data_IF_594364153240
#
_entry.id   IF_594364153240
#
_cell.length_a   1.000
_cell.length_b   1.000
_cell.length_c   1.000
_cell.angle_alpha   90.00
_cell.angle_beta   90.00
_cell.angle_gamma   90.00
#
_symmetry.space_group_name_H-M   'P 1'
#
loop_
_entity.id
_entity.type
_entity.pdbx_description
1 polymer ?
#
# COMPACT_ATOMS: atom_id res chain seq x y z
N UNK A 1 24.01 -2.17 -28.26
CA UNK A 1 24.55 -3.10 -27.19
C UNK A 1 25.87 -2.61 -27.37
N UNK A 2 27.38 -2.32 -28.31
CA UNK A 2 27.72 -1.73 -28.18
C UNK A 2 28.82 -1.24 -27.51
N UNK A 3 27.91 0.36 -26.85
CA UNK A 3 27.60 0.95 -26.02
C UNK A 3 27.70 1.00 -25.16
N UNK A 4 27.39 -0.29 -24.70
CA UNK A 4 26.88 -0.92 -23.08
C UNK A 4 28.46 -1.40 -22.71
N UNK A 5 28.39 -1.94 -23.66
CA UNK A 5 29.44 -3.56 -23.22
C UNK A 5 31.16 -2.70 -23.65
N UNK A 6 32.07 -3.32 -23.09
CA UNK A 6 33.37 -2.43 -22.95
C UNK A 6 33.88 -4.26 -23.94
N UNK A 7 34.31 -3.60 -25.41
CA UNK A 7 34.65 -4.75 -26.52
C UNK A 7 36.29 -4.37 -27.08
N UNK A 8 36.94 -3.28 -26.18
CA UNK A 8 38.08 -2.90 -26.58
C UNK A 8 39.50 -4.25 -26.94
N UNK A 9 39.22 -5.52 -25.95
CA UNK A 9 40.28 -6.17 -25.90
C UNK A 9 39.74 -7.47 -26.93
N UNK A 10 38.15 -7.25 -27.54
CA UNK A 10 38.00 -8.03 -28.82
C UNK A 10 38.63 -7.94 -30.12
N UNK A 11 39.45 -8.62 -31.06
CA UNK A 11 39.63 -8.36 -32.41
C UNK A 11 38.87 -8.31 -33.08
N UNK A 12 39.11 -6.54 -34.24
CA UNK A 12 38.02 -6.57 -34.70
C UNK A 12 37.56 -7.28 -35.77
N UNK A 13 38.48 -8.38 -36.23
CA UNK A 13 37.47 -9.63 -36.93
C UNK A 13 36.68 -10.54 -36.33
N UNK A 14 36.04 -10.55 -34.48
CA UNK A 14 35.67 -10.85 -34.05
C UNK A 14 34.29 -10.18 -33.81
N UNK A 15 34.41 -8.79 -33.46
CA UNK A 15 33.48 -7.99 -33.80
C UNK A 15 32.07 -7.90 -34.79
N UNK A 16 32.33 -7.97 -35.77
CA UNK A 16 31.15 -8.60 -36.71
C UNK A 16 30.73 -9.19 -36.83
N UNK A 17 30.92 -10.70 -35.66
CA UNK A 17 29.80 -11.57 -35.56
C UNK A 17 29.09 -11.13 -34.24
N UNK A 18 29.56 -9.94 -33.37
CA UNK A 18 28.67 -9.88 -32.40
C UNK A 18 27.52 -8.93 -32.93
N UNK A 19 26.10 -9.17 -32.49
CA UNK A 19 24.79 -8.66 -33.19
C UNK A 19 24.98 -7.37 -32.24
N UNK A 20 24.86 -6.55 -32.93
CA UNK A 20 24.10 -4.82 -32.33
C UNK A 20 22.63 -4.53 -31.80
N UNK A 21 22.42 -5.56 -31.05
CA UNK A 21 20.90 -5.19 -30.45
C UNK A 21 20.74 -3.78 -29.63
N UNK A 22 19.51 -3.40 -30.68
CA UNK A 22 18.96 -1.80 -29.96
C UNK A 22 18.26 -2.15 -28.72
N UNK A 23 18.57 -1.56 -27.89
CA UNK A 23 17.70 -1.47 -26.26
C UNK A 23 16.88 -0.53 -26.74
N UNK A 24 15.68 -0.59 -26.63
CA UNK A 24 14.68 0.84 -26.29
C UNK A 24 13.92 0.52 -25.03
N UNK A 25 14.53 1.66 -23.78
CA UNK A 25 13.77 1.37 -22.44
C UNK A 25 12.85 3.16 -22.68
N UNK A 26 11.69 2.60 -21.74
CA UNK A 26 10.42 3.34 -21.64
C UNK A 26 10.41 3.24 -20.14
N UNK A 27 10.65 4.73 -19.37
CA UNK A 27 10.61 5.30 -18.28
C UNK A 27 9.48 5.38 -17.90
N UNK A 28 8.50 4.82 -17.55
CA UNK A 28 7.25 4.37 -17.54
C UNK A 28 6.53 5.75 -16.54
N UNK A 29 7.65 5.86 -15.25
CA UNK A 29 6.71 7.04 -14.62
C UNK A 29 7.37 8.50 -14.98
N UNK A 30 8.12 8.66 -16.07
CA UNK A 30 8.47 10.12 -16.60
C UNK A 30 7.63 10.17 -17.28
N UNK A 31 7.38 9.10 -18.28
CA UNK A 31 6.44 9.77 -19.62
C UNK A 31 5.26 10.14 -19.51
N UNK A 32 5.10 11.03 -20.24
CA UNK A 32 3.68 12.19 -19.75
C UNK A 32 2.59 10.69 -20.80
N UNK A 33 1.20 11.17 -20.05
CA UNK A 33 -0.26 10.24 -19.70
C UNK A 33 -0.18 10.13 -21.70
N UNK A 34 -0.64 11.21 -22.14
CA UNK A 34 -1.13 11.16 -23.64
C UNK A 34 -0.08 10.37 -24.43
N UNK A 35 1.44 10.05 -24.42
CA UNK A 35 2.44 9.03 -25.03
C UNK A 35 2.07 7.71 -24.22
N UNK A 36 1.53 7.75 -23.04
CA UNK A 36 1.38 6.35 -22.80
C UNK A 36 0.01 6.28 -23.43
N UNK A 37 -1.24 6.92 -23.15
CA UNK A 37 -2.59 6.51 -23.87
C UNK A 37 -2.17 6.09 -25.69
N UNK A 38 -1.13 6.27 -26.11
CA UNK A 38 -1.00 5.63 -27.55
C UNK A 38 -1.02 4.36 -27.76
N UNK A 39 -0.53 3.57 -26.42
CA UNK A 39 -0.50 2.51 -26.44
C UNK A 39 -1.89 1.66 -27.07
N UNK A 40 -1.97 0.53 -27.33
CA UNK A 40 -3.22 -0.86 -27.21
C UNK A 40 -3.52 -0.73 -25.72
N UNK A 41 -4.75 -0.18 -25.52
CA UNK A 41 -5.64 -0.08 -24.27
C UNK A 41 -5.12 -1.21 -22.86
N UNK A 42 -5.06 -2.21 -23.59
CA UNK A 42 -4.32 -3.29 -22.10
C UNK A 42 -2.84 -2.36 -21.70
N UNK A 43 -1.93 -2.29 -22.55
CA UNK A 43 -0.50 -2.10 -22.58
C UNK A 43 -0.69 -0.58 -21.60
N UNK A 44 -1.29 0.36 -22.36
CA UNK A 44 -1.67 1.96 -21.67
C UNK A 44 -2.12 1.54 -20.22
N UNK A 45 -3.09 0.62 -19.70
CA UNK A 45 -3.62 0.82 -18.46
C UNK A 45 -2.74 -0.25 -17.63
N UNK A 46 -2.07 -1.01 -17.90
CA UNK A 46 -0.90 -1.12 -17.45
C UNK A 46 0.27 -0.43 -16.91
N UNK A 47 0.46 0.50 -18.26
CA UNK A 47 1.92 1.47 -17.57
C UNK A 47 1.53 2.35 -16.92
N UNK A 48 0.39 2.96 -16.80
CA UNK A 48 -0.71 3.79 -16.06
C UNK A 48 -0.95 3.87 -14.51
N UNK A 49 -1.46 1.89 -14.49
CA UNK A 49 -1.13 1.35 -13.83
C UNK A 49 0.04 1.56 -12.28
N UNK A 50 0.95 0.99 -13.27
CA UNK A 50 2.17 0.96 -12.69
C UNK A 50 2.88 2.48 -12.52
N UNK A 51 2.40 3.39 -13.52
CA UNK A 51 2.44 4.68 -13.16
C UNK A 51 2.58 5.29 -11.82
N UNK A 52 1.18 4.98 -11.68
CA UNK A 52 0.09 5.55 -10.12
C UNK A 52 -0.24 4.33 -9.19
N UNK A 53 0.89 3.80 -9.15
CA UNK A 53 0.22 2.48 -8.03
C UNK A 53 0.34 3.07 -6.32
N UNK A 54 1.04 4.36 -6.70
CA UNK A 54 1.19 4.93 -4.90
C UNK A 54 0.20 6.03 -4.70
N UNK A 55 -0.76 6.12 -5.60
CA UNK A 55 -2.02 7.30 -5.71
C UNK A 55 -2.79 6.47 -6.31
N UNK A 56 -3.70 5.91 -5.87
CA UNK A 56 -5.04 5.27 -6.70
C UNK A 56 -5.97 6.44 -7.10
N UNK A 57 -6.67 7.62 -6.27
CA UNK A 57 -7.33 8.47 -6.54
C UNK A 57 -6.80 8.82 -8.02
N UNK A 58 -5.69 9.02 -8.32
CA UNK A 58 -5.04 9.49 -9.12
C UNK A 58 -5.07 8.28 -10.85
N UNK A 59 -5.12 6.97 -9.98
CA UNK A 59 -4.86 6.41 -10.78
C UNK A 59 -6.46 6.35 -11.40
N UNK A 60 -6.98 6.49 -10.38
CA UNK A 60 -9.13 6.15 -10.93
C UNK A 60 -9.19 7.31 -12.03
N UNK A 61 -8.70 8.39 -12.24
CA UNK A 61 -9.16 9.91 -12.94
C UNK A 61 -8.83 9.48 -14.26
N UNK A 62 -7.56 8.57 -14.44
CA UNK A 62 -6.40 8.89 -15.86
C UNK A 62 -7.09 7.41 -16.10
N UNK A 63 -7.46 6.27 -15.53
CA UNK A 63 -7.89 5.14 -16.03
C UNK A 63 -9.59 5.29 -16.89
N UNK A 64 -10.47 6.23 -16.25
CA UNK A 64 -11.53 6.65 -16.97
C UNK A 64 -11.20 7.22 -18.16
N UNK A 65 -9.78 7.41 -18.61
CA UNK A 65 -10.07 8.67 -19.87
C UNK A 65 -9.68 7.40 -21.06
N UNK A 66 -9.68 5.84 -20.32
CA UNK A 66 -8.90 4.84 -21.61
C UNK A 66 -10.75 4.25 -22.15
N UNK A 67 -10.89 4.47 -23.11
CA UNK A 67 -12.26 3.76 -23.92
C UNK A 67 -12.38 2.10 -23.28
N UNK A 68 -13.48 1.85 -23.22
CA UNK A 68 -13.42 0.45 -22.48
C UNK A 68 -12.70 0.00 -21.26
N UNK A 69 -12.37 0.91 -20.17
CA UNK A 69 -11.90 0.21 -19.36
C UNK A 69 -12.68 -0.76 -18.37
N UNK A 70 -13.58 -0.59 -18.20
CA UNK A 70 -14.37 -1.46 -17.90
C UNK A 70 -14.48 -3.06 -18.00
N UNK A 71 -13.73 -3.41 -19.40
CA UNK A 71 -13.77 -4.16 -19.92
C UNK A 71 -12.31 -4.67 -20.86
N UNK A 72 -11.51 -4.73 -19.59
CA UNK A 72 -10.23 -5.28 -19.65
C UNK A 72 -9.54 -6.82 -19.97
N UNK A 73 -8.78 -7.31 -20.47
CA UNK A 73 -8.75 -9.02 -20.74
C UNK A 73 -8.07 -9.12 -19.52
N UNK A 74 -8.34 -10.61 -18.92
CA UNK A 74 -8.34 -11.32 -17.72
C UNK A 74 -6.67 -11.88 -17.95
N UNK A 75 -6.12 -11.88 -18.85
CA UNK A 75 -4.83 -12.27 -19.03
C UNK A 75 -4.02 -11.29 -18.72
N UNK A 76 -4.11 -9.78 -19.02
CA UNK A 76 -3.72 -8.38 -18.57
C UNK A 76 -3.99 -8.01 -17.54
N UNK A 77 -4.53 -7.85 -16.95
CA UNK A 77 -4.90 -8.51 -15.26
C UNK A 77 -4.04 -9.06 -14.13
N UNK A 78 -4.03 -10.62 -14.93
CA UNK A 78 -3.22 -11.42 -13.90
C UNK A 78 -1.76 -10.83 -14.32
N UNK A 79 -1.50 -10.19 -15.28
CA UNK A 79 -0.27 -9.86 -15.76
C UNK A 79 0.59 -8.61 -14.90
N UNK A 80 -0.72 -7.58 -14.74
CA UNK A 80 -0.40 -6.17 -13.68
C UNK A 80 -0.09 -7.06 -12.59
N UNK A 81 -0.77 -7.63 -11.62
CA UNK A 81 -0.66 -8.26 -10.50
C UNK A 81 0.85 -8.48 -10.00
N UNK A 82 1.90 -8.82 -10.88
CA UNK A 82 2.98 -8.96 -10.45
C UNK A 82 3.68 -8.07 -10.63
N UNK A 83 3.35 -6.85 -10.81
CA UNK A 83 3.96 -5.47 -10.62
C UNK A 83 3.27 -4.36 -9.43
N UNK A 84 2.40 -4.92 -8.83
CA UNK A 84 1.00 -4.48 -8.07
C UNK A 84 1.13 -4.87 -6.75
N UNK A 85 -0.12 -5.34 -5.88
CA UNK A 85 -0.41 -5.76 -4.65
C UNK A 85 -1.06 -7.03 -5.05
N UNK A 86 -0.70 -8.28 -4.12
CA UNK A 86 -1.23 -9.44 -4.98
C UNK A 86 -2.82 -9.66 -3.98
N UNK A 87 -2.82 -8.34 -3.06
CA UNK A 87 -4.31 -8.32 -2.73
C UNK A 87 -5.67 -8.42 -3.43
N UNK A 88 -5.13 -7.86 -4.93
CA UNK A 88 -5.94 -7.60 -6.12
C UNK A 88 -5.99 -8.76 -6.87
N UNK A 89 -5.31 -9.70 -6.57
CA UNK A 89 -5.91 -11.59 -7.30
C UNK A 89 -6.95 -11.43 -6.12
N UNK A 90 -7.38 -11.58 -5.18
CA UNK A 90 -8.25 -11.53 -4.08
C UNK A 90 -9.65 -10.79 -4.60
N UNK A 91 -9.28 -9.44 -5.21
CA UNK A 91 -10.82 -8.82 -5.91
C UNK A 91 -10.99 -9.05 -7.19
N UNK A 92 -10.59 -10.28 -8.08
CA UNK A 92 -10.66 -10.46 -9.29
C UNK A 92 -11.80 -11.03 -9.79
N UNK A 93 -12.42 -11.82 -8.68
CA UNK A 93 -14.20 -12.86 -9.06
C UNK A 93 -14.80 -11.40 -8.45
N UNK A 94 -14.64 -10.12 -8.06
CA UNK A 94 -15.62 -9.00 -7.72
C UNK A 94 -15.95 -8.16 -8.58
N UNK A 95 -14.69 -8.29 -9.21
CA UNK A 95 -14.76 -7.31 -10.37
C UNK A 95 -15.08 -7.28 -11.72
N UNK A 96 -14.85 -8.62 -12.29
CA UNK A 96 -15.37 -9.68 -13.00
C UNK A 96 -16.53 -9.57 -14.01
N UNK A 97 -16.95 -9.35 -14.84
CA UNK A 97 -17.69 -8.76 -15.53
C UNK A 97 -18.55 -10.42 -16.22
N UNK A 98 -19.70 -11.03 -16.61
CA UNK A 98 -20.25 -11.80 -16.70
C UNK A 98 -19.74 -12.23 -18.55
N UNK A 99 -19.18 -11.53 -18.74
CA UNK A 99 -18.29 -11.99 -20.46
C UNK A 99 -16.66 -12.17 -20.03
N UNK A 100 -16.55 -12.38 -18.80
CA UNK A 100 -14.75 -12.54 -18.43
C UNK A 100 -14.12 -11.51 -18.41
N UNK A 101 -14.57 -10.23 -18.72
CA UNK A 101 -13.47 -9.05 -18.68
C UNK A 101 -13.45 -8.29 -17.45
N UNK A 102 -12.59 -7.97 -17.21
CA UNK A 102 -12.35 -7.72 -15.84
C UNK A 102 -12.83 -5.31 -15.93
N UNK A 103 -13.12 -5.50 -14.76
CA UNK A 103 -13.41 -3.59 -14.42
C UNK A 103 -12.72 -3.27 -13.78
N UNK A 104 -11.73 -2.46 -14.22
CA UNK A 104 -10.35 -2.19 -13.70
C UNK A 104 -10.76 -0.92 -12.74
N UNK A 105 -11.95 0.16 -13.30
CA UNK A 105 -12.42 0.88 -12.25
C UNK A 105 -12.94 0.36 -10.71
N UNK A 106 -13.64 -0.56 -11.06
CA UNK A 106 -14.20 -1.15 -9.80
C UNK A 106 -12.89 -1.82 -9.13
N UNK A 107 -12.12 -2.35 -9.40
CA UNK A 107 -10.91 -2.77 -8.82
C UNK A 107 -10.24 -1.70 -8.10
N UNK A 108 -10.35 -0.77 -8.11
CA UNK A 108 -9.57 0.65 -7.68
C UNK A 108 -10.20 1.04 -6.70
N UNK A 109 -11.37 0.87 -6.91
CA UNK A 109 -12.54 1.50 -6.10
C UNK A 109 -12.78 0.79 -4.66
N UNK A 110 -12.37 -0.93 -4.69
CA UNK A 110 -12.63 -1.65 -3.66
C UNK A 110 -11.29 -1.20 -3.19
N UNK A 111 -9.94 -1.32 -3.88
CA UNK A 111 -8.82 -0.97 -2.95
C UNK A 111 -9.11 0.39 -2.37
N UNK A 112 -9.36 1.12 -2.85
CA UNK A 112 -9.36 2.39 -2.05
C UNK A 112 -10.75 2.04 -0.90
N UNK A 113 -11.58 1.49 -0.73
CA UNK A 113 -12.59 1.40 0.18
C UNK A 113 -11.85 0.58 1.18
N UNK A 114 -11.10 -0.74 0.78
CA UNK A 114 -10.78 -1.70 2.06
C UNK A 114 -9.39 -1.13 2.66
N UNK A 115 -8.40 -0.43 1.77
CA UNK A 115 -7.55 1.00 2.58
C UNK A 115 -8.10 1.69 3.26
N UNK A 116 -8.86 2.44 3.10
CA UNK A 116 -9.89 3.45 4.47
C UNK A 116 -10.51 2.52 5.26
N UNK A 117 -10.98 1.00 5.23
CA UNK A 117 -11.25 0.48 6.37
C UNK A 117 -10.03 -0.06 6.92
N UNK A 118 -9.12 -0.33 6.86
CA UNK A 118 -7.93 -0.56 7.13
C UNK A 118 -7.37 0.61 8.06
N UNK A 119 -7.42 1.52 7.33
CA UNK A 119 -6.69 2.90 7.85
C UNK A 119 -7.51 2.93 9.01
N UNK A 120 -9.08 2.90 9.16
CA UNK A 120 -10.33 3.71 10.12
C UNK A 120 -9.75 2.54 11.02
N UNK A 121 -9.45 1.32 11.27
CA UNK A 121 -9.54 0.39 12.36
C UNK A 121 -8.10 0.47 13.06
N UNK A 122 -7.18 0.78 12.35
CA UNK A 122 -6.09 1.08 12.33
C UNK A 122 -5.80 2.40 13.75
N UNK A 123 -6.47 3.64 13.01
CA UNK A 123 -7.10 4.61 13.67
C UNK A 123 -7.48 4.62 14.90
N UNK A 124 -8.79 3.78 14.99
CA UNK A 124 -9.28 3.44 15.96
C UNK A 124 -8.85 2.97 17.80
N UNK A 125 -8.01 1.61 16.77
CA UNK A 125 -7.26 1.00 17.91
C UNK A 125 -6.09 1.99 18.43
N UNK A 126 -4.98 2.79 17.38
CA UNK A 126 -3.87 3.45 18.17
C UNK A 126 -4.77 4.37 19.17
N UNK A 127 -5.66 4.98 18.75
CA UNK A 127 -6.50 6.06 19.19
C UNK A 127 -7.05 5.75 20.48
N UNK A 128 -7.50 4.46 21.06
CA UNK A 128 -8.16 3.95 22.31
C UNK A 128 -6.57 3.35 23.18
N UNK A 129 -5.86 2.56 22.75
CA UNK A 129 -4.61 2.52 22.81
C UNK A 129 -3.93 3.91 23.33
N UNK A 130 -3.93 4.96 23.26
CA UNK A 130 -3.20 6.23 23.57
C UNK A 130 -4.04 7.15 23.69
N UNK A 131 -5.37 6.76 24.25
CA UNK A 131 -6.56 7.05 25.13
C UNK A 131 -6.84 6.50 26.95
N UNK A 132 -6.15 5.36 26.56
CA UNK A 132 -6.64 4.47 27.64
C UNK A 132 -4.77 4.63 28.30
N UNK A 133 -3.65 5.01 27.64
CA UNK A 133 -2.85 5.32 28.39
C UNK A 133 -2.82 6.26 29.20
N UNK A 134 -2.96 7.18 28.69
CA UNK A 134 -2.92 8.85 29.06
C UNK A 134 -3.93 8.83 30.11
N UNK A 135 -5.34 8.22 29.97
CA UNK A 135 -6.42 8.04 31.43
C UNK A 135 -6.02 7.23 32.66
N UNK A 136 -4.80 5.93 32.29
CA UNK A 136 -4.02 5.70 33.33
C UNK A 136 -3.00 6.36 33.89
N UNK A 137 -2.36 7.12 32.78
CA UNK A 137 -1.09 7.90 33.23
C UNK A 137 -2.01 9.18 34.39
N UNK A 138 -2.76 10.24 33.58
CA UNK A 138 -3.75 11.06 34.50
C UNK A 138 -4.51 10.11 35.97
N UNK A 139 -4.91 9.45 35.76
CA UNK A 139 -5.84 8.48 37.07
C UNK A 139 -4.21 8.41 38.43
N UNK A 140 -3.46 7.90 38.04
CA UNK A 140 -1.78 7.48 38.96
C UNK A 140 -1.17 9.09 39.34
N UNK A 141 -1.38 9.91 38.37
CA UNK A 141 -0.90 11.32 38.84
C UNK A 141 -1.78 12.40 39.72
N UNK A 142 -3.32 12.42 39.89
CA UNK A 142 -3.92 12.73 40.37
C UNK A 142 -4.04 12.20 41.24
N UNK A 143 -4.30 10.45 41.71
CA UNK A 143 -4.21 9.62 42.78
C UNK A 143 -2.99 9.91 43.71
N UNK A 144 -1.60 9.93 43.29
CA UNK A 144 -0.31 10.71 44.04
C UNK A 144 -0.60 11.60 44.78
N UNK A 145 -1.23 13.22 43.63
CA UNK A 145 -0.94 14.12 43.95
C UNK A 145 -1.90 14.39 45.76
N UNK A 146 -2.78 13.61 45.13
CA UNK A 146 -4.20 13.24 46.69
C UNK A 146 -3.43 12.54 47.84
N UNK A 147 -2.26 12.07 47.65
CA UNK A 147 -1.43 10.99 49.00
C UNK A 147 -2.35 9.99 48.83
N UNK A 148 -2.88 9.28 48.10
CA UNK A 148 -3.47 7.79 47.44
C UNK A 148 -1.82 7.09 47.81
N UNK A 149 -2.53 5.82 48.50
CA UNK A 149 -0.95 5.05 48.75
C UNK A 149 -1.06 4.30 47.44
N UNK A 150 0.20 3.57 47.15
CA UNK A 150 0.55 2.85 46.18
C UNK A 150 -0.47 1.83 45.70
N UNK A 151 -0.63 0.64 46.47
CA UNK A 151 -1.29 -0.28 46.78
C UNK A 151 -2.70 0.33 46.28
N UNK A 152 -3.53 1.13 46.87
CA UNK A 152 -5.05 1.49 46.35
C UNK A 152 -5.08 1.95 45.04
N UNK A 153 -4.31 2.98 44.51
CA UNK A 153 -4.03 3.25 42.89
C UNK A 153 -3.83 2.45 41.74
N UNK A 154 -2.98 1.11 42.18
CA UNK A 154 -2.71 0.35 41.30
C UNK A 154 -4.15 -0.38 41.33
N UNK A 155 -4.99 -1.45 42.36
CA UNK A 155 -6.15 -1.52 42.40
C UNK A 155 -7.48 -0.43 41.70
N UNK A 156 -7.18 0.57 41.43
CA UNK A 156 -8.50 1.57 41.35
C UNK A 156 -7.65 1.17 39.76
N UNK A 157 -6.42 1.29 39.17
CA UNK A 157 -6.13 1.41 38.07
C UNK A 157 -6.62 -0.28 36.90
N UNK A 158 -6.21 -1.10 38.04
CA UNK A 158 -6.63 -2.61 37.69
C UNK A 158 -8.38 -2.66 37.45
N UNK A 159 -9.31 -2.10 38.22
CA UNK A 159 -10.88 -2.10 37.89
C UNK A 159 -11.38 -1.21 37.09
N UNK A 160 -10.91 0.23 37.11
CA UNK A 160 -11.46 0.88 35.74
C UNK A 160 -11.12 0.87 34.51
N UNK A 161 -9.85 0.35 34.29
CA UNK A 161 -9.43 -0.11 33.19
C UNK A 161 -9.22 -1.38 32.61
N UNK A 162 -9.96 -2.54 33.51
CA UNK A 162 -10.50 -3.68 33.40
C UNK A 162 -8.85 -4.53 32.80
N UNK A 163 -7.42 -3.89 33.78
CA UNK A 163 -6.27 -4.75 33.48
C UNK A 163 -5.68 -5.51 34.34
N UNK A 164 -5.04 -6.33 34.24
CA UNK A 164 -4.26 -7.56 35.28
C UNK A 164 -3.24 -6.83 35.72
N UNK A 165 -3.47 -7.78 37.17
CA UNK A 165 -2.53 -6.90 38.02
C UNK A 165 -0.59 -6.67 37.26
N UNK A 166 -0.55 -7.61 36.61
CA UNK A 166 0.98 -7.62 36.23
C UNK A 166 0.72 -6.26 34.79
N UNK A 167 -0.47 -6.15 34.29
CA UNK A 167 -0.29 -4.74 33.07
C UNK A 167 -0.34 -3.18 34.18
N UNK A 168 -1.03 -3.68 35.57
CA UNK A 168 -1.12 -2.35 36.07
C UNK A 168 -0.36 -2.13 36.78
N UNK A 169 0.90 -2.80 36.97
CA UNK A 169 2.13 -2.90 37.49
C UNK A 169 2.86 -2.15 36.65
N UNK A 170 2.82 -2.51 35.79
CA UNK A 170 3.85 -2.10 34.82
C UNK A 170 3.45 -0.67 34.60
N UNK A 171 2.15 0.12 34.21
CA UNK A 171 1.70 1.31 34.64
C UNK A 171 2.24 2.13 35.72
N UNK A 172 2.12 1.34 36.86
CA UNK A 172 2.56 1.89 37.73
C UNK A 172 4.18 1.90 37.97
N UNK A 173 4.74 1.38 37.89
CA UNK A 173 5.89 1.60 37.43
C UNK A 173 6.63 2.74 36.49
N UNK A 174 5.69 2.39 35.54
CA UNK A 174 6.37 3.99 34.89
C UNK A 174 5.69 5.45 35.23
N UNK A 175 4.90 5.40 35.82
CA UNK A 175 3.72 6.70 36.23
C UNK A 175 4.46 7.09 37.54
N UNK A 176 4.33 5.88 38.46
CA UNK A 176 4.56 6.69 39.77
C UNK A 176 5.92 6.96 40.11
N UNK A 177 5.82 8.32 40.33
CA UNK A 177 6.90 9.24 40.82
C UNK A 177 7.40 9.06 42.34
#
# INVERSE_FOLDING_TARGET
>A
MHGLLDFSEVPERFKTYIPDYQIHVLDVCHTPDDRLLEFPKDIATMFLTIKYRDNLPTLKKVLKTIPEIENIEEDTYDVMWNFLDKRMLELKENVQNEDGGINMCGAVDQMIAEGMERGLAQGIERGLAQGTERGIKNLIEVCQELGTSYDNVQFQVEMKYNLSQEEAERYMKQYWK
#
